data_IF_624640949303
#
_entry.id   IF_624640949303
#
_cell.length_a   1.000
_cell.length_b   1.000
_cell.length_c   1.000
_cell.angle_alpha   90.00
_cell.angle_beta   90.00
_cell.angle_gamma   90.00
#
_symmetry.space_group_name_H-M   'P 1'
#
loop_
_entity.id
_entity.type
_entity.pdbx_description
1 polymer ?
#
# COMPACT_ATOMS: atom_id res chain seq x y z
N UNK A 1 24.15 3.97 12.26
CA UNK A 1 23.86 5.08 11.87
C UNK A 1 22.77 4.99 11.85
N UNK A 2 22.22 6.27 12.13
CA UNK A 2 20.57 6.51 12.64
C UNK A 2 20.02 7.04 11.64
N UNK A 3 19.36 6.55 10.52
CA UNK A 3 19.21 6.74 9.92
C UNK A 3 17.46 6.27 9.98
N UNK A 4 16.75 6.41 11.14
CA UNK A 4 15.43 6.40 11.77
C UNK A 4 14.61 7.35 10.93
N UNK A 5 14.19 7.47 9.87
CA UNK A 5 12.87 7.47 9.47
C UNK A 5 11.68 8.55 10.33
N UNK A 6 11.95 9.79 10.33
CA UNK A 6 11.10 10.64 10.30
C UNK A 6 10.35 11.05 8.96
N UNK A 7 9.51 10.50 7.99
CA UNK A 7 9.36 11.15 7.30
C UNK A 7 8.06 12.21 7.76
N UNK A 8 8.02 13.46 7.29
CA UNK A 8 7.00 14.27 7.62
C UNK A 8 5.75 13.77 7.37
N UNK A 9 4.31 14.24 8.17
CA UNK A 9 3.15 14.52 7.54
C UNK A 9 2.51 14.99 6.72
N UNK A 10 3.71 15.95 5.94
CA UNK A 10 2.99 16.36 4.88
C UNK A 10 3.80 15.60 3.87
N UNK A 11 4.71 14.65 4.07
CA UNK A 11 5.32 13.99 3.22
C UNK A 11 4.42 12.40 2.80
N UNK A 12 4.03 12.31 4.04
CA UNK A 12 2.77 10.91 3.60
C UNK A 12 2.05 11.48 3.27
N UNK A 13 1.23 12.80 3.42
CA UNK A 13 0.13 13.31 2.82
C UNK A 13 0.18 13.93 1.06
N UNK A 14 1.30 13.87 0.48
CA UNK A 14 1.52 14.11 -0.38
C UNK A 14 1.55 12.90 -1.40
N UNK A 15 2.33 11.96 -0.95
CA UNK A 15 1.94 10.61 -1.67
C UNK A 15 1.17 10.04 -1.48
N UNK A 16 -0.16 10.18 -0.31
CA UNK A 16 -1.20 9.86 -0.84
C UNK A 16 -2.05 10.56 -1.82
N UNK A 17 -2.30 11.98 -1.35
CA UNK A 17 -2.81 12.93 -2.42
C UNK A 17 -2.48 12.68 -3.67
N UNK A 18 -0.89 12.04 -3.92
CA UNK A 18 -0.56 11.35 -5.57
C UNK A 18 -1.10 10.25 -5.74
N UNK A 19 -1.25 9.32 -5.21
CA UNK A 19 -1.31 7.82 -5.40
C UNK A 19 -2.90 7.84 -5.69
N UNK A 20 -4.01 8.85 -4.92
CA UNK A 20 -5.39 8.79 -4.95
C UNK A 20 -6.02 9.95 -6.27
N UNK A 21 -5.33 10.90 -6.80
CA UNK A 21 -5.60 11.46 -8.36
C UNK A 21 -5.27 10.90 -9.32
N UNK A 22 -4.09 9.96 -9.21
CA UNK A 22 -4.16 9.24 -10.91
C UNK A 22 -5.20 8.21 -11.33
N UNK A 23 -6.03 8.49 -12.07
CA UNK A 23 -7.56 7.68 -12.74
C UNK A 23 -6.53 6.04 -13.43
N UNK A 24 -5.55 6.11 -13.71
CA UNK A 24 -4.95 4.34 -13.92
C UNK A 24 -3.32 4.61 -13.48
N UNK A 25 -3.17 3.50 -12.90
CA UNK A 25 -1.61 2.76 -12.32
C UNK A 25 -1.08 2.17 -13.45
N UNK A 26 0.13 3.14 -13.49
CA UNK A 26 1.11 2.47 -14.60
C UNK A 26 2.50 1.76 -13.63
N UNK A 27 3.10 1.57 -14.52
CA UNK A 27 4.83 0.33 -12.91
C UNK A 27 5.13 1.75 -12.70
N UNK A 28 5.07 2.72 -12.55
CA UNK A 28 5.30 4.10 -11.42
C UNK A 28 4.96 3.88 -10.42
N UNK A 29 3.62 4.02 -10.36
CA UNK A 29 2.25 3.96 -8.99
C UNK A 29 2.57 3.14 -8.46
N UNK A 30 2.55 1.53 -9.69
CA UNK A 30 3.16 0.45 -8.62
C UNK A 30 3.46 0.70 -7.63
N UNK A 31 4.98 0.74 -8.03
CA UNK A 31 6.28 0.42 -7.97
C UNK A 31 6.33 1.45 -6.51
N UNK A 32 5.93 2.40 -6.16
CA UNK A 32 6.01 3.40 -5.50
C UNK A 32 5.09 3.11 -4.22
N UNK A 33 3.94 2.76 -4.76
CA UNK A 33 2.93 1.96 -3.48
C UNK A 33 2.92 1.14 -2.93
N UNK A 34 3.76 0.12 -3.78
CA UNK A 34 4.42 -0.89 -3.24
C UNK A 34 5.83 -1.20 -2.11
N UNK A 35 6.69 0.17 -2.18
CA UNK A 35 7.58 0.55 -1.62
C UNK A 35 7.50 1.62 -0.35
N UNK A 36 6.39 2.34 -0.53
CA UNK A 36 5.93 3.27 0.13
C UNK A 36 4.62 2.82 1.20
N UNK A 37 3.96 1.77 1.31
CA UNK A 37 2.56 1.04 1.75
C UNK A 37 2.52 1.44 2.96
N UNK A 38 4.03 1.51 3.66
CA UNK A 38 3.80 1.77 5.43
C UNK A 38 3.64 2.98 5.84
N UNK A 39 3.80 3.98 5.01
CA UNK A 39 3.61 5.36 4.88
C UNK A 39 2.14 5.45 5.09
N UNK A 40 0.78 4.97 4.59
CA UNK A 40 -0.13 4.88 4.67
C UNK A 40 -0.73 4.13 5.80
N UNK A 41 -1.97 5.14 6.04
CA UNK A 41 -2.57 3.64 7.05
C UNK A 41 -4.10 3.10 6.62
N UNK A 42 -4.73 2.06 7.82
CA UNK A 42 -5.22 1.04 6.38
C UNK A 42 -5.89 1.01 5.76
N UNK A 43 -7.04 2.13 6.03
CA UNK A 43 -8.16 2.60 5.59
C UNK A 43 -7.49 3.24 4.03
N UNK A 44 -6.70 3.73 3.97
CA UNK A 44 -5.89 4.27 2.67
C UNK A 44 -5.34 3.00 2.06
N UNK A 45 -4.58 1.82 2.06
CA UNK A 45 -4.41 0.96 1.47
C UNK A 45 -5.30 -0.05 1.42
N UNK A 46 -6.48 -0.12 2.01
CA UNK A 46 -8.37 -1.19 1.50
C UNK A 46 -8.69 -0.28 0.79
N UNK A 47 -8.33 1.01 0.18
CA UNK A 47 -9.23 2.03 -0.95
C UNK A 47 -8.52 1.76 -2.24
N UNK A 48 -6.95 1.93 -2.06
CA UNK A 48 -6.43 1.90 -2.61
C UNK A 48 -6.34 0.45 -3.56
N UNK A 49 -6.34 -0.92 -2.84
CA UNK A 49 -6.38 -1.60 -3.17
C UNK A 49 -7.57 -2.24 -3.88
N UNK A 50 -8.23 -1.56 -3.48
CA UNK A 50 -10.12 -1.76 -4.37
C UNK A 50 -10.05 -1.09 -5.59
N UNK A 51 -9.47 0.31 -5.50
CA UNK A 51 -9.65 0.87 -7.11
C UNK A 51 -8.25 0.18 -8.11
N UNK A 52 -6.93 -0.54 -8.01
CA UNK A 52 -6.35 -1.42 -8.90
C UNK A 52 -7.37 -2.77 -8.71
N UNK A 53 -8.44 -3.38 -8.00
CA UNK A 53 -9.36 -4.38 -8.33
C UNK A 53 -9.90 -3.79 -9.75
N UNK A 54 -10.24 -2.72 -9.70
CA UNK A 54 -11.27 -2.87 -10.60
C UNK A 54 -10.80 -2.14 -12.08
N UNK A 55 -9.55 -1.68 -11.99
CA UNK A 55 -8.64 -1.83 -13.26
C UNK A 55 -7.81 -2.63 -13.67
N UNK A 56 -7.65 -3.57 -13.19
CA UNK A 56 -7.17 -5.36 -12.99
C UNK A 56 -7.40 -5.90 -14.76
N UNK A 57 -8.76 -5.22 -15.32
CA UNK A 57 -8.68 -5.78 -16.70
C UNK A 57 -7.80 -5.69 -18.17
N UNK A 58 -7.05 -4.25 -17.50
CA UNK A 58 -5.73 -3.86 -18.39
C UNK A 58 -4.45 -4.92 -18.22
N UNK A 59 -4.39 -4.88 -16.80
CA UNK A 59 -2.88 -5.62 -16.60
C UNK A 59 -2.83 -6.66 -16.86
N UNK A 60 -3.46 -7.49 -16.77
CA UNK A 60 -3.74 -9.19 -17.19
C UNK A 60 -2.46 -9.94 -17.88
N UNK A 61 -1.74 -8.70 -19.13
CA UNK A 61 -0.89 -9.51 -20.17
C UNK A 61 0.08 -9.39 -19.55
N UNK A 62 0.73 -8.54 -18.63
CA UNK A 62 2.43 -8.08 -18.26
C UNK A 62 2.71 -8.71 -17.68
N UNK A 63 3.06 -9.61 -17.36
CA UNK A 63 3.82 -11.04 -16.32
C UNK A 63 4.70 -9.76 -14.99
N UNK A 64 5.13 -8.64 -15.78
CA UNK A 64 5.27 -7.68 -14.31
C UNK A 64 4.49 -7.37 -13.55
N UNK A 65 3.43 -6.60 -13.77
CA UNK A 65 2.30 -5.85 -13.25
C UNK A 65 2.12 -6.93 -12.63
N UNK A 66 1.42 -8.05 -12.80
CA UNK A 66 1.14 -9.83 -11.90
C UNK A 66 1.75 -9.63 -10.62
N UNK A 67 3.49 -9.73 -10.93
CA UNK A 67 4.40 -9.92 -9.91
C UNK A 67 4.42 -8.47 -8.70
N UNK A 68 4.31 -7.15 -9.06
CA UNK A 68 3.94 -6.12 -8.50
C UNK A 68 2.59 -6.38 -7.68
N UNK A 69 1.42 -6.66 -8.39
CA UNK A 69 0.18 -7.18 -7.93
C UNK A 69 0.62 -7.86 -6.35
N UNK A 70 1.13 -8.90 -6.80
CA UNK A 70 1.30 -10.25 -5.87
C UNK A 70 1.66 -9.80 -4.76
N UNK A 71 3.09 -9.01 -5.03
CA UNK A 71 3.61 -8.15 -3.56
C UNK A 71 3.11 -7.39 -2.96
N UNK A 72 2.17 -6.63 -3.33
CA UNK A 72 1.64 -5.28 -2.93
C UNK A 72 0.79 -6.08 -2.12
N UNK A 73 -0.11 -7.20 -2.60
CA UNK A 73 -1.32 -7.71 -1.79
C UNK A 73 -0.78 -8.47 -0.72
N UNK A 74 0.46 -9.21 -0.93
CA UNK A 74 0.68 -10.43 0.45
C UNK A 74 1.45 -8.78 1.95
N UNK A 75 2.12 -7.78 1.12
CA UNK A 75 2.63 -6.65 1.89
C UNK A 75 1.31 -6.14 2.62
N UNK A 76 0.22 -5.88 2.20
CA UNK A 76 -1.19 -5.47 2.76
C UNK A 76 -1.34 -6.29 3.62
N UNK A 77 -1.63 -7.78 3.02
CA UNK A 77 -1.86 -8.67 4.24
C UNK A 77 -0.70 -8.59 5.68
N UNK A 78 0.29 -8.64 5.47
CA UNK A 78 1.34 -8.27 6.38
C UNK A 78 0.97 -6.68 7.16
N UNK A 79 1.16 -6.14 6.72
CA UNK A 79 0.56 -4.77 7.47
C UNK A 79 -0.50 -4.52 8.12
N UNK A 80 -2.01 -4.92 7.19
CA UNK A 80 -2.77 -5.04 7.98
C UNK A 80 -3.19 -5.56 9.13
N UNK A 81 -2.22 -6.99 9.18
CA UNK A 81 -2.32 -8.10 10.10
C UNK A 81 -2.09 -7.92 11.32
N UNK A 82 -0.55 -6.96 11.19
CA UNK A 82 0.22 -6.31 12.12
C UNK A 82 -0.31 -5.74 13.17
N UNK A 83 -1.24 -4.90 12.92
CA UNK A 83 -2.66 -4.67 14.29
C UNK A 83 -3.43 -5.22 14.83
N UNK A 84 -3.78 -6.59 14.08
CA UNK A 84 -4.59 -7.41 14.66
C UNK A 84 -4.29 -8.41 15.88
N UNK A 85 -2.61 -8.47 15.95
CA UNK A 85 -2.09 -8.83 17.14
C UNK A 85 -1.89 -8.24 18.35
N UNK A 86 -1.85 -6.72 18.41
CA UNK A 86 -1.89 -5.65 19.82
C UNK A 86 -3.08 -5.65 19.93
N UNK A 87 -3.97 -5.29 19.27
CA UNK A 87 -5.48 -5.95 20.12
C UNK A 87 -5.65 -7.20 20.69
N UNK A 88 -5.30 -8.21 19.78
CA UNK A 88 -5.54 -9.33 20.79
C UNK A 88 -4.82 -9.68 21.89
N UNK A 89 -3.70 -8.97 22.21
CA UNK A 89 -2.62 -9.33 23.55
C UNK A 89 -3.42 -8.18 24.37
N UNK A 90 -3.93 -7.30 24.14
CA UNK A 90 -4.16 -5.90 25.18
C UNK A 90 -6.24 -6.68 25.51
N UNK A 91 -6.47 -7.53 24.97
CA UNK A 91 -7.72 -7.69 25.32
C UNK A 91 -7.37 -8.99 26.34
N UNK A 92 -6.27 -9.63 26.39
CA UNK A 92 -6.09 -10.75 27.34
C UNK A 92 -5.66 -10.35 28.57
N UNK A 93 -5.43 -8.99 29.03
CA UNK A 93 -4.83 -8.42 29.92
C UNK A 93 -6.17 -8.06 30.73
#
# INVERSE_FOLDING_TARGET
MDGGDHFDEEDKKFLADYLFAIEEWMSFELYLFLNAQMLLNDNMIVSLLSELKNESTSYRNLRKYRDYLKKILINSVGLLNEFTDILNVKSRE
#
